data_IF_167734068529
#
_entry.id   IF_167734068529
#
_cell.length_a   1.000
_cell.length_b   1.000
_cell.length_c   1.000
_cell.angle_alpha   90.00
_cell.angle_beta   90.00
_cell.angle_gamma   90.00
#
_symmetry.space_group_name_H-M   'P 1'
#
loop_
_entity.id
_entity.type
_entity.pdbx_description
1 polymer ?
#
# COMPACT_ATOMS: atom_id res chain seq x y z
N UNK A 1 -24.30 -6.61 30.08
CA UNK A 1 -23.43 -6.33 31.19
C UNK A 1 -23.79 -6.04 32.28
N UNK A 2 -23.23 -6.80 33.67
CA UNK A 2 -23.81 -5.99 34.85
C UNK A 2 -23.03 -4.57 34.64
N UNK A 3 -23.33 -3.23 35.34
CA UNK A 3 -21.58 -3.02 35.85
C UNK A 3 -21.00 -2.95 36.71
N UNK A 4 -19.59 -2.53 36.24
CA UNK A 4 -18.37 -3.03 36.78
C UNK A 4 -18.53 -1.89 37.85
N UNK A 5 -18.53 -2.92 39.26
CA UNK A 5 -18.50 -1.72 40.30
C UNK A 5 -16.86 -1.35 40.60
N UNK A 6 -16.95 -0.44 40.60
CA UNK A 6 -15.20 0.48 40.97
C UNK A 6 -15.25 0.62 42.76
N UNK A 7 -14.15 0.54 42.81
CA UNK A 7 -13.95 0.47 44.40
C UNK A 7 -12.57 0.57 44.45
N UNK A 8 -11.92 1.93 45.33
CA UNK A 8 -10.80 2.17 45.32
C UNK A 8 -10.02 3.79 45.36
N UNK A 9 -8.91 3.59 45.73
CA UNK A 9 -8.43 5.34 45.98
C UNK A 9 -8.37 5.78 44.27
N UNK A 10 -9.17 7.19 44.11
CA UNK A 10 -9.02 7.68 42.68
C UNK A 10 -7.70 7.59 42.02
N UNK A 11 -6.56 7.60 42.87
CA UNK A 11 -5.43 7.59 42.03
C UNK A 11 -4.79 6.35 41.52
N UNK A 12 -5.23 5.48 42.41
CA UNK A 12 -4.60 3.81 41.93
C UNK A 12 -5.87 3.76 40.91
N UNK A 13 -6.85 3.95 40.65
CA UNK A 13 -7.80 3.61 39.79
C UNK A 13 -6.84 4.16 38.60
N UNK A 14 -6.68 5.79 38.56
CA UNK A 14 -6.13 5.86 37.56
C UNK A 14 -5.15 5.58 37.08
N UNK A 15 -4.38 5.33 37.64
CA UNK A 15 -3.03 4.23 37.55
C UNK A 15 -3.70 3.16 36.72
N UNK A 16 -4.03 2.15 37.37
CA UNK A 16 -5.01 0.77 36.98
C UNK A 16 -5.25 0.99 35.65
N UNK A 17 -6.34 2.12 35.23
CA UNK A 17 -7.24 2.86 33.85
C UNK A 17 -6.19 2.84 33.01
N UNK A 18 -4.75 3.90 32.64
CA UNK A 18 -3.63 3.53 32.37
C UNK A 18 -3.37 2.35 31.71
N UNK A 19 -2.55 1.72 32.65
CA UNK A 19 -2.22 0.59 32.30
C UNK A 19 -2.83 -0.10 31.54
N UNK A 20 -4.22 -0.56 31.81
CA UNK A 20 -4.71 -1.53 31.21
C UNK A 20 -4.74 -0.85 29.70
N UNK A 21 -5.42 0.43 29.71
CA UNK A 21 -5.51 1.47 27.92
C UNK A 21 -4.08 1.16 27.72
N UNK A 22 -3.13 1.14 27.98
CA UNK A 22 -1.41 0.85 27.75
C UNK A 22 -1.84 -0.33 26.87
N UNK A 23 -2.40 -1.55 27.28
CA UNK A 23 -2.39 -3.17 27.31
C UNK A 23 -3.54 -3.05 26.03
N UNK A 24 -4.83 -2.52 26.58
CA UNK A 24 -5.35 -2.58 24.81
C UNK A 24 -4.78 -1.69 23.39
N UNK A 25 -3.93 -0.74 23.94
CA UNK A 25 -3.46 0.14 22.71
C UNK A 25 -2.89 -0.91 22.10
N UNK A 26 -1.51 -1.58 22.49
CA UNK A 26 -0.91 -2.64 21.73
C UNK A 26 -1.57 -4.08 21.60
N UNK A 27 -2.85 -4.05 21.92
CA UNK A 27 -3.34 -5.24 21.18
C UNK A 27 -3.93 -4.71 19.94
N UNK A 28 -4.61 -3.73 19.94
CA UNK A 28 -5.35 -2.92 18.71
C UNK A 28 -4.14 -2.24 17.72
N UNK A 29 -3.24 -2.60 18.00
CA UNK A 29 -1.98 -1.58 16.95
C UNK A 29 -1.75 -2.66 15.99
N UNK A 30 -1.52 -2.47 14.69
CA UNK A 30 -1.02 -2.75 13.87
C UNK A 30 0.09 -4.19 14.48
N UNK A 31 0.11 -5.79 14.07
CA UNK A 31 0.32 -6.44 14.61
C UNK A 31 2.25 -6.21 14.30
N UNK A 32 3.73 -6.33 14.97
CA UNK A 32 4.69 -6.36 14.56
C UNK A 32 5.26 -7.14 15.84
N UNK A 33 6.73 -8.20 15.14
CA UNK A 33 7.54 -8.59 16.51
C UNK A 33 7.73 -7.77 17.60
N UNK A 34 8.01 -6.44 17.45
CA UNK A 34 8.30 -5.75 18.73
C UNK A 34 7.48 -5.16 19.58
N UNK A 35 5.84 -5.19 18.87
CA UNK A 35 4.74 -5.15 19.36
C UNK A 35 4.47 -6.06 20.67
N UNK A 36 4.32 -7.18 20.13
CA UNK A 36 4.66 -8.62 20.86
C UNK A 36 5.41 -8.83 22.09
N UNK A 37 6.49 -8.29 21.79
CA UNK A 37 7.71 -8.11 23.35
C UNK A 37 7.55 -7.06 24.27
N UNK A 38 7.07 -5.98 23.47
CA UNK A 38 5.95 -4.97 24.35
C UNK A 38 5.27 -5.35 25.34
N UNK A 39 3.91 -5.85 24.65
CA UNK A 39 2.98 -5.73 25.35
C UNK A 39 3.32 -7.18 26.58
N UNK A 40 4.23 -8.19 26.19
CA UNK A 40 4.63 -9.36 27.00
C UNK A 40 5.54 -8.70 28.52
N UNK A 41 6.34 -7.46 27.47
CA UNK A 41 6.91 -6.74 29.06
C UNK A 41 5.86 -6.20 29.45
N UNK A 42 4.50 -5.35 29.16
CA UNK A 42 3.98 -4.49 29.60
C UNK A 42 3.14 -5.62 30.88
N UNK A 43 2.57 -6.73 30.21
CA UNK A 43 2.28 -7.64 31.04
C UNK A 43 3.19 -8.47 32.31
N UNK A 44 4.49 -8.49 32.27
CA UNK A 44 5.50 -8.72 33.06
C UNK A 44 5.41 -7.62 33.94
N UNK A 45 5.59 -6.30 33.76
CA UNK A 45 5.36 -5.13 34.78
C UNK A 45 4.35 -5.23 35.65
N UNK A 46 3.30 -5.83 35.19
CA UNK A 46 2.17 -6.35 36.54
C UNK A 46 2.89 -6.74 37.94
N UNK A 47 3.78 -7.75 37.57
CA UNK A 47 4.42 -9.02 38.58
C UNK A 47 5.40 -8.29 39.24
N UNK A 48 6.13 -6.99 38.72
CA UNK A 48 7.16 -6.14 39.41
C UNK A 48 6.60 -5.21 40.53
N UNK A 49 7.02 -5.19 41.55
CA UNK A 49 6.74 -4.31 43.00
C UNK A 49 6.04 -2.92 42.62
N UNK A 50 6.40 -1.85 41.52
CA UNK A 50 5.48 -0.96 41.21
C UNK A 50 4.68 -1.16 41.11
N UNK A 51 4.28 -2.20 40.43
CA UNK A 51 2.64 -2.65 39.52
C UNK A 51 1.86 -3.63 40.83
N UNK A 52 2.46 -3.91 41.43
CA UNK A 52 1.71 -5.31 42.10
C UNK A 52 0.87 -4.59 43.25
N UNK A 53 0.70 -3.44 43.46
CA UNK A 53 0.07 -2.05 44.13
C UNK A 53 -1.31 -2.40 43.66
N UNK A 54 -1.54 -2.21 41.94
CA UNK A 54 -2.42 -1.77 41.35
C UNK A 54 -3.52 -3.19 41.52
N UNK A 55 -4.43 -2.88 42.51
CA UNK A 55 -5.76 -3.80 42.43
C UNK A 55 -6.40 -3.22 41.22
N UNK A 56 -6.90 -4.66 40.33
CA UNK A 56 -7.66 -5.00 39.60
C UNK A 56 -8.90 -5.87 40.30
N UNK A 57 -10.23 -5.36 39.54
CA UNK A 57 -11.50 -6.45 40.02
C UNK A 57 -10.95 -8.01 39.31
N UNK A 58 -11.17 -8.86 39.84
CA UNK A 58 -10.98 -10.04 39.13
C UNK A 58 -11.24 -10.35 38.36
N UNK A 59 -12.61 -10.16 37.31
CA UNK A 59 -12.25 -10.12 35.88
C UNK A 59 -11.38 -9.31 35.04
N UNK A 60 -10.60 -8.55 35.36
CA UNK A 60 -9.80 -7.77 34.68
C UNK A 60 -8.20 -8.69 35.11
N UNK A 61 -7.97 -8.80 36.21
CA UNK A 61 -7.07 -9.56 37.00
C UNK A 61 -6.83 -11.19 35.91
N UNK A 62 -8.00 -11.45 35.98
CA UNK A 62 -7.90 -12.91 35.33
C UNK A 62 -7.70 -12.53 33.83
N UNK A 63 -8.22 -12.16 33.05
CA UNK A 63 -8.07 -11.11 31.90
C UNK A 63 -6.20 -10.97 31.26
N UNK A 64 -5.80 -10.11 31.93
CA UNK A 64 -4.49 -10.01 31.53
C UNK A 64 -3.70 -11.10 32.20
N UNK A 65 -4.08 -11.92 33.27
CA UNK A 65 -3.87 -13.34 33.06
C UNK A 65 -3.27 -14.15 32.13
N UNK A 66 -4.15 -14.55 31.52
CA UNK A 66 -5.32 -15.10 30.18
C UNK A 66 -4.14 -14.33 29.17
N UNK A 67 -3.96 -13.23 29.15
CA UNK A 67 -3.29 -12.46 27.98
C UNK A 67 -1.61 -12.43 28.41
N UNK A 68 -1.10 -12.79 29.50
CA UNK A 68 -0.02 -12.96 29.77
C UNK A 68 0.52 -14.33 29.52
N UNK A 69 -0.04 -15.02 29.90
CA UNK A 69 0.19 -16.35 29.82
C UNK A 69 0.25 -17.17 27.92
N UNK A 70 -0.72 -16.25 27.43
CA UNK A 70 -0.91 -16.37 25.71
C UNK A 70 0.52 -15.98 25.13
N UNK A 71 0.81 -14.85 26.02
CA UNK A 71 2.21 -14.66 25.01
C UNK A 71 3.58 -14.60 26.06
N UNK A 72 3.15 -15.08 26.87
CA UNK A 72 4.56 -15.40 27.90
C UNK A 72 5.27 -17.16 26.87
N UNK A 73 4.53 -17.34 26.29
CA UNK A 73 4.69 -19.18 25.81
C UNK A 73 5.74 -18.98 24.56
N UNK A 74 6.09 -17.66 23.62
CA UNK A 74 6.35 -17.93 22.82
C UNK A 74 8.25 -17.68 22.83
N UNK A 75 8.62 -18.35 24.15
CA UNK A 75 10.05 -18.47 24.24
C UNK A 75 10.94 -18.91 25.19
N UNK A 76 10.47 -19.98 26.20
CA UNK A 76 10.97 -20.31 26.76
C UNK A 76 11.74 -21.86 26.95
N UNK A 77 13.24 -22.29 27.34
CA UNK A 77 13.80 -23.54 26.88
C UNK A 77 13.11 -24.35 28.20
N UNK A 78 12.38 -24.97 28.10
CA UNK A 78 12.12 -26.00 29.35
C UNK A 78 11.23 -25.69 30.72
N UNK A 79 10.02 -24.80 29.94
CA UNK A 79 8.68 -24.85 30.44
C UNK A 79 7.35 -25.47 29.63
N UNK A 80 6.39 -25.93 30.86
CA UNK A 80 5.42 -26.65 29.83
C UNK A 80 5.33 -26.72 28.53
N UNK A 81 4.72 -27.55 27.47
CA UNK A 81 4.56 -27.75 26.21
C UNK A 81 3.99 -26.78 25.78
N UNK A 82 4.29 -25.72 25.04
CA UNK A 82 3.63 -24.65 24.27
C UNK A 82 2.69 -25.23 24.11
N UNK A 83 1.62 -24.01 24.98
CA UNK A 83 -0.21 -25.12 24.85
C UNK A 83 -0.31 -25.05 23.06
N UNK A 84 -0.85 -25.76 23.00
CA UNK A 84 -1.30 -26.29 21.05
C UNK A 84 -1.87 -25.17 20.61
N UNK A 85 -2.41 -24.24 21.60
CA UNK A 85 -3.50 -23.33 21.08
C UNK A 85 -2.24 -22.20 20.42
N UNK A 86 -0.92 -21.94 21.67
CA UNK A 86 -0.20 -21.03 20.87
C UNK A 86 1.20 -21.54 19.80
N UNK A 87 0.84 -22.62 20.09
CA UNK A 87 1.89 -23.51 18.78
C UNK A 87 1.09 -22.74 17.36
N UNK A 88 -0.20 -23.57 17.41
CA UNK A 88 -1.57 -23.34 16.21
C UNK A 88 -1.39 -21.88 15.72
N UNK A 89 -1.42 -20.91 16.80
CA UNK A 89 -1.25 -19.43 16.67
C UNK A 89 0.05 -18.48 15.86
N UNK A 90 0.92 -19.24 16.53
CA UNK A 90 2.88 -18.66 15.93
C UNK A 90 2.15 -19.62 14.38
N UNK A 91 2.43 -20.62 13.96
CA UNK A 91 2.07 -21.54 12.53
C UNK A 91 1.06 -20.50 11.51
N UNK A 92 -0.06 -20.01 12.57
CA UNK A 92 -0.92 -19.06 12.07
C UNK A 92 -0.52 -17.82 11.54
N UNK A 93 0.32 -17.31 12.19
CA UNK A 93 1.37 -15.83 12.26
C UNK A 93 1.87 -16.10 10.75
N UNK A 94 2.98 -17.11 10.91
CA UNK A 94 3.82 -17.33 9.77
C UNK A 94 2.89 -17.33 8.57
N UNK A 95 2.41 -18.34 8.39
CA UNK A 95 0.77 -18.28 6.97
C UNK A 95 0.59 -17.04 6.95
N UNK A 96 0.03 -15.92 7.40
CA UNK A 96 -1.44 -14.97 7.09
C UNK A 96 0.08 -14.37 6.87
N UNK A 97 1.40 -14.03 7.63
CA UNK A 97 2.32 -13.17 6.88
C UNK A 97 3.34 -13.21 5.55
N UNK A 98 3.10 -14.57 5.23
CA UNK A 98 3.75 -15.69 4.33
C UNK A 98 2.96 -14.77 3.16
N UNK A 99 1.52 -15.37 3.53
CA UNK A 99 0.62 -15.06 2.40
C UNK A 99 -0.33 -13.35 2.28
N UNK A 100 0.48 -12.11 3.00
CA UNK A 100 0.48 -10.75 2.85
C UNK A 100 1.87 -10.78 2.06
N UNK A 101 2.85 -11.39 2.06
CA UNK A 101 3.75 -11.06 1.18
C UNK A 101 3.77 -11.76 -0.24
N UNK A 102 2.95 -12.59 -0.11
CA UNK A 102 2.52 -13.23 -1.54
C UNK A 102 1.22 -12.17 -2.10
N UNK A 103 0.71 -12.14 -1.65
CA UNK A 103 -0.52 -11.05 -2.09
C UNK A 103 0.07 -9.38 -2.58
N UNK A 104 1.59 -8.85 -2.01
CA UNK A 104 1.78 -7.67 -1.97
C UNK A 104 3.01 -8.08 -3.65
N UNK A 105 3.72 -9.32 -3.46
CA UNK A 105 4.60 -9.48 -4.82
C UNK A 105 3.56 -9.61 -5.96
N UNK A 106 2.51 -10.36 -6.08
CA UNK A 106 1.48 -10.40 -7.28
C UNK A 106 0.92 -9.16 -7.65
N UNK A 107 1.03 -8.08 -6.38
CA UNK A 107 0.21 -6.72 -6.87
C UNK A 107 1.70 -6.07 -7.19
N UNK A 108 2.49 -5.68 -6.82
CA UNK A 108 4.17 -5.50 -7.74
C UNK A 108 4.31 -6.49 -8.93
N UNK A 109 3.98 -7.53 -9.40
CA UNK A 109 4.20 -8.17 -10.42
C UNK A 109 2.98 -7.71 -11.89
N UNK A 110 2.03 -7.38 -11.40
CA UNK A 110 0.72 -6.86 -11.82
C UNK A 110 0.97 -5.54 -12.33
N UNK A 111 1.41 -4.50 -11.47
CA UNK A 111 2.06 -3.38 -11.73
C UNK A 111 2.65 -3.58 -12.82
N UNK A 112 4.11 -4.29 -12.67
CA UNK A 112 5.53 -4.00 -13.74
C UNK A 112 4.83 -5.11 -15.19
N UNK A 113 4.04 -5.58 -14.86
CA UNK A 113 3.09 -5.86 -16.43
C UNK A 113 2.14 -4.96 -17.29
N UNK A 114 1.35 -4.54 -16.24
CA UNK A 114 0.66 -2.80 -17.02
C UNK A 114 1.68 -1.61 -17.09
N UNK A 115 2.71 -1.57 -16.30
CA UNK A 115 3.44 -0.41 -16.50
C UNK A 115 3.98 -0.83 -18.13
N UNK A 116 4.69 -2.11 -18.57
CA UNK A 116 5.48 -2.81 -19.55
C UNK A 116 4.42 -2.65 -20.77
N UNK A 117 2.99 -2.58 -20.23
CA UNK A 117 2.41 -2.67 -21.62
C UNK A 117 2.29 -0.85 -21.71
N UNK A 118 1.83 -0.36 -20.89
CA UNK A 118 1.97 1.08 -21.06
C UNK A 118 3.31 1.98 -21.83
N UNK A 119 4.47 1.45 -21.27
CA UNK A 119 5.38 1.78 -22.00
C UNK A 119 5.40 1.29 -23.52
N UNK A 120 4.62 -0.13 -24.02
CA UNK A 120 4.85 -0.37 -25.48
C UNK A 120 3.28 0.44 -26.48
N UNK A 121 2.59 0.78 -25.67
CA UNK A 121 1.85 1.23 -26.30
C UNK A 121 2.44 3.03 -26.60
N UNK A 122 2.99 2.89 -25.66
CA UNK A 122 3.58 4.78 -26.13
C UNK A 122 4.48 4.37 -27.04
N UNK A 123 5.49 3.24 -27.30
CA UNK A 123 6.21 3.41 -28.25
C UNK A 123 5.71 2.82 -29.65
N UNK A 124 4.47 2.33 -29.79
CA UNK A 124 3.52 2.43 -30.60
C UNK A 124 2.55 3.50 -31.49
N UNK A 125 2.32 4.42 -30.36
CA UNK A 125 1.48 5.38 -30.56
C UNK A 125 3.27 6.53 -31.11
N UNK A 126 4.57 6.40 -30.27
CA UNK A 126 5.10 7.72 -30.90
C UNK A 126 6.45 6.90 -32.45
N UNK A 127 6.03 5.69 -32.88
CA UNK A 127 5.96 5.15 -34.08
C UNK A 127 5.31 5.80 -34.88
N UNK A 128 3.72 5.92 -34.69
CA UNK A 128 2.65 6.56 -35.46
C UNK A 128 2.71 8.11 -36.12
N UNK A 129 2.88 8.55 -34.57
CA UNK A 129 3.51 10.10 -34.53
C UNK A 129 4.14 10.08 -35.63
N UNK A 130 5.39 9.68 -35.57
CA UNK A 130 6.98 9.92 -36.59
C UNK A 130 6.68 9.57 -37.86
N UNK A 131 5.51 8.35 -38.08
CA UNK A 131 5.15 8.79 -39.69
C UNK A 131 4.16 9.58 -40.01
N UNK A 132 3.55 9.98 -39.24
CA UNK A 132 2.43 11.51 -39.48
C UNK A 132 3.22 12.73 -39.77
N UNK A 133 4.36 12.99 -38.79
CA UNK A 133 5.61 13.73 -39.52
C UNK A 133 6.19 13.49 -40.63
N UNK A 134 5.93 12.41 -40.76
CA UNK A 134 6.90 12.46 -42.46
C UNK A 134 5.71 12.83 -43.40
N UNK A 135 4.51 12.48 -43.44
CA UNK A 135 3.54 12.59 -44.12
C UNK A 135 3.50 14.13 -43.94
N UNK A 136 3.34 14.72 -43.15
CA UNK A 136 2.82 15.72 -43.11
C UNK A 136 4.30 17.03 -43.85
N UNK A 137 5.25 16.63 -43.77
CA UNK A 137 6.79 16.76 -43.94
C UNK A 137 7.05 16.62 -45.91
N UNK A 138 6.16 15.44 -46.42
CA UNK A 138 6.18 15.42 -47.78
C UNK A 138 4.64 16.08 -48.15
N UNK A 139 3.95 16.38 -47.61
CA UNK A 139 2.58 17.67 -48.32
C UNK A 139 3.17 18.72 -48.52
N UNK A 140 4.11 19.75 -46.96
CA UNK A 140 4.67 20.68 -47.05
C UNK A 140 5.48 20.82 -48.71
N UNK A 141 6.23 19.87 -48.84
CA UNK A 141 7.00 19.57 -49.87
C UNK A 141 6.71 19.61 -50.89
N UNK A 142 5.47 19.07 -51.07
CA UNK A 142 4.72 18.86 -52.39
C UNK A 142 3.89 20.44 -53.01
N UNK A 143 3.51 21.26 -51.36
CA UNK A 143 2.89 22.13 -51.89
C UNK A 143 4.05 23.68 -52.08
N UNK A 144 4.68 23.36 -51.35
CA UNK A 144 6.25 24.07 -51.76
C UNK A 144 6.31 24.01 -53.32
N UNK A 145 5.97 23.22 -53.95
CA UNK A 145 6.49 23.06 -55.53
C UNK A 145 5.58 23.52 -56.36
N UNK A 146 4.39 23.86 -56.06
CA UNK A 146 3.06 24.57 -56.45
C UNK A 146 3.43 26.14 -56.86
N UNK A 147 4.09 26.55 -55.84
CA UNK A 147 4.64 28.13 -54.93
C UNK A 147 5.57 28.43 -56.98
N UNK A 148 4.56 29.65 -57.81
CA UNK A 148 5.49 30.26 -58.32
C UNK A 148 7.22 30.42 -58.29
N UNK A 149 7.91 29.89 -58.37
CA UNK A 149 9.30 30.06 -59.17
C UNK A 149 9.27 31.33 -59.48
N UNK A 150 9.77 32.26 -59.06
CA UNK A 150 9.95 33.51 -59.78
C UNK A 150 10.85 33.57 -61.50
N UNK A 151 10.46 34.12 -62.22
CA UNK A 151 11.16 34.48 -63.17
C UNK A 151 10.60 33.81 -64.73
N UNK A 152 9.79 34.93 -65.19
CA UNK A 152 9.84 34.75 -66.95
C UNK A 152 9.06 34.51 -67.53
N UNK A 153 8.37 35.52 -68.49
CA UNK A 153 7.76 35.41 -69.57
C UNK A 153 6.14 34.95 -69.58
N UNK A 154 5.35 36.17 -70.17
CA UNK A 154 4.67 36.50 -70.69
C UNK A 154 2.87 37.20 -70.64
N UNK A 155 3.16 38.13 -70.98
CA UNK A 155 2.33 39.25 -71.37
C UNK A 155 0.75 38.65 -71.37
N UNK A 156 -0.44 39.10 -70.42
CA UNK A 156 -1.61 39.23 -70.49
C UNK A 156 -3.04 38.77 -69.61
N UNK A 157 -3.14 39.21 -68.42
CA UNK A 157 -4.53 38.74 -68.20
C UNK A 157 -4.35 37.68 -67.24
N UNK A 158 -3.57 37.43 -66.19
CA UNK A 158 -3.39 36.15 -65.44
C UNK A 158 -3.16 36.33 -63.73
N UNK A 159 -2.93 37.95 -63.56
CA UNK A 159 -2.62 38.57 -62.27
C UNK A 159 -3.69 37.67 -61.19
N UNK A 160 -4.89 37.90 -61.57
CA UNK A 160 -5.78 37.68 -60.30
C UNK A 160 -6.02 36.01 -60.24
N UNK A 161 -6.00 35.14 -60.99
CA UNK A 161 -5.68 33.35 -60.84
C UNK A 161 -4.24 33.56 -60.59
N UNK A 162 -3.25 33.55 -60.52
CA UNK A 162 -2.13 33.77 -59.99
C UNK A 162 -2.25 34.10 -58.38
N UNK A 163 -2.99 35.33 -57.85
CA UNK A 163 -2.97 35.57 -56.74
C UNK A 163 -3.77 34.88 -55.71
N UNK A 164 -4.93 34.72 -56.53
CA UNK A 164 -5.80 33.52 -55.48
C UNK A 164 -4.91 32.24 -55.29
N UNK A 165 -4.59 31.89 -56.63
CA UNK A 165 -3.84 30.42 -56.63
C UNK A 165 -2.36 30.36 -55.43
N UNK A 166 -1.63 31.22 -55.23
CA UNK A 166 -0.82 31.48 -54.36
C UNK A 166 -1.30 31.33 -52.42
N UNK A 167 -2.66 32.54 -52.36
CA UNK A 167 -3.27 32.54 -51.14
C UNK A 167 -3.43 30.98 -51.06
N UNK A 168 -4.17 30.61 -51.82
CA UNK A 168 -4.56 29.03 -51.61
C UNK A 168 -3.19 27.97 -51.21
N UNK A 169 -2.37 28.51 -51.83
CA UNK A 169 -0.69 27.46 -51.93
C UNK A 169 -0.40 27.91 -50.30
N UNK A 170 -0.35 29.11 -49.99
CA UNK A 170 -0.36 29.27 -48.34
C UNK A 170 -0.84 28.99 -47.79
N UNK A 171 -1.67 29.36 -47.35
CA UNK A 171 -2.88 28.26 -47.12
C UNK A 171 -3.08 27.10 -46.83
N UNK A 172 -2.48 26.07 -47.48
CA UNK A 172 -2.51 24.93 -47.18
C UNK A 172 -0.99 24.23 -46.51
N UNK A 173 -0.06 25.55 -47.06
CA UNK A 173 1.33 25.46 -45.91
C UNK A 173 1.47 25.54 -44.98
N UNK A 174 0.59 26.56 -44.07
CA UNK A 174 0.35 27.25 -42.77
C UNK A 174 -0.98 25.98 -42.24
N UNK A 175 -1.19 25.27 -43.05
CA UNK A 175 -2.21 24.03 -42.56
C UNK A 175 -1.25 22.83 -42.66
N UNK A 176 -0.62 22.63 -43.17
CA UNK A 176 0.41 21.57 -42.81
C UNK A 176 1.80 21.60 -41.86
N UNK A 177 1.94 22.72 -41.86
CA UNK A 177 3.13 23.13 -41.18
C UNK A 177 2.87 23.40 -39.48
N UNK A 178 1.03 23.48 -39.44
CA UNK A 178 0.91 23.49 -37.82
C UNK A 178 -0.19 22.35 -37.64
N UNK A 179 0.07 21.46 -38.47
CA UNK A 179 0.14 19.72 -38.26
C UNK A 179 1.28 19.10 -38.20
N UNK A 180 2.20 19.80 -38.98
CA UNK A 180 3.60 19.44 -38.31
C UNK A 180 4.13 19.72 -37.06
N UNK A 181 4.15 21.37 -36.48
CA UNK A 181 4.19 21.78 -35.24
C UNK A 181 3.63 20.81 -34.02
N UNK A 182 2.21 20.44 -34.04
CA UNK A 182 1.56 19.99 -33.35
C UNK A 182 2.21 18.30 -33.38
N UNK A 183 2.25 18.06 -33.94
CA UNK A 183 2.81 16.08 -33.88
C UNK A 183 4.08 16.04 -33.26
N UNK A 184 4.65 17.32 -33.52
CA UNK A 184 6.44 17.56 -33.21
C UNK A 184 6.38 17.88 -31.49
N UNK A 185 5.48 18.53 -31.26
CA UNK A 185 4.60 18.82 -29.72
C UNK A 185 4.21 17.78 -29.04
N UNK A 186 3.28 16.74 -29.57
CA UNK A 186 3.25 15.45 -28.80
C UNK A 186 4.35 14.49 -28.74
N UNK A 187 5.19 14.34 -29.85
CA UNK A 187 6.37 13.63 -29.85
C UNK A 187 7.30 14.02 -28.66
N UNK A 188 7.38 15.26 -28.17
CA UNK A 188 8.37 16.29 -26.99
C UNK A 188 7.47 15.72 -25.99
N UNK A 189 6.23 15.74 -25.75
CA UNK A 189 5.03 15.21 -23.92
C UNK A 189 5.27 14.29 -24.29
N UNK A 190 5.89 12.74 -24.98
CA UNK A 190 5.62 11.44 -24.78
C UNK A 190 7.42 11.46 -23.73
N UNK A 191 7.98 12.07 -24.46
CA UNK A 191 9.36 11.92 -23.41
C UNK A 191 9.54 11.86 -22.29
N UNK A 192 8.71 12.71 -21.65
CA UNK A 192 8.38 13.03 -19.96
C UNK A 192 7.63 12.05 -19.63
N UNK A 193 6.70 11.30 -20.43
CA UNK A 193 5.81 10.54 -20.08
C UNK A 193 6.93 8.74 -19.93
N UNK A 194 7.40 8.57 -21.16
CA UNK A 194 8.39 7.96 -20.99
C UNK A 194 9.32 7.70 -19.55
N UNK A 195 9.92 8.35 -19.67
CA UNK A 195 10.81 8.44 -17.98
C UNK A 195 10.20 8.52 -16.96
N UNK A 196 8.51 8.52 -16.71
CA UNK A 196 7.74 8.41 -15.54
C UNK A 196 7.14 6.77 -15.73
N UNK A 197 7.11 6.25 -17.17
CA UNK A 197 6.72 4.79 -16.76
C UNK A 197 8.06 3.90 -16.67
N UNK A 198 9.04 4.56 -17.00
CA UNK A 198 10.49 3.72 -17.06
C UNK A 198 10.73 3.31 -15.11
N UNK A 199 10.91 4.73 -15.07
CA UNK A 199 10.91 5.23 -12.79
C UNK A 199 9.94 4.58 -12.33
N UNK A 200 8.28 4.10 -12.83
CA UNK A 200 7.54 3.51 -12.37
C UNK A 200 7.77 1.68 -12.31
N UNK A 201 7.81 1.61 -13.68
CA UNK A 201 8.78 -0.20 -13.89
C UNK A 201 9.74 -0.42 -12.89
N UNK A 202 10.84 0.38 -12.82
CA UNK A 202 11.26 -0.07 -12.06
C UNK A 202 11.81 0.09 -10.61
N UNK A 203 10.58 0.66 -10.14
CA UNK A 203 9.97 0.50 -8.70
C UNK A 203 9.32 -0.41 -8.31
N UNK A 204 8.10 -0.80 -9.57
CA UNK A 204 7.90 -2.38 -9.56
C UNK A 204 8.59 -3.37 -9.48
N UNK A 205 9.65 -3.40 -10.17
CA UNK A 205 10.97 -4.63 -10.46
C UNK A 205 11.52 -5.01 -8.61
N UNK A 206 11.80 -3.56 -8.51
CA UNK A 206 12.35 -3.41 -7.10
C UNK A 206 11.91 -3.89 -6.00
N UNK A 207 10.30 -3.11 -5.99
CA UNK A 207 9.38 -4.09 -5.13
C UNK A 207 9.19 -5.53 -5.16
N UNK A 208 9.01 -6.16 -6.72
CA UNK A 208 8.60 -7.14 -6.68
C UNK A 208 9.91 -8.54 -5.80
N UNK A 209 11.14 -7.58 -6.07
CA UNK A 209 12.63 -8.47 -5.96
C UNK A 209 12.88 -7.94 -4.39
N UNK A 210 12.53 -7.06 -3.55
CA UNK A 210 12.29 -6.74 -2.38
C UNK A 210 11.18 -8.15 -1.40
N UNK A 211 9.72 -8.25 -2.06
CA UNK A 211 9.00 -8.92 -1.80
C UNK A 211 9.21 -10.83 -1.72
N UNK A 212 9.78 -10.76 -3.14
CA UNK A 212 10.31 -12.59 -3.23
C UNK A 212 11.56 -12.37 -1.68
N UNK A 213 12.38 -11.63 -1.83
CA UNK A 213 13.76 -11.95 -1.08
C UNK A 213 13.20 -12.17 0.29
N UNK A 214 11.87 -11.27 1.03
CA UNK A 214 10.94 -11.54 1.75
C UNK A 214 10.71 -12.82 1.98
N UNK A 215 10.25 -13.09 1.09
CA UNK A 215 9.22 -14.22 1.17
C UNK A 215 10.25 -15.76 1.47
N UNK A 216 11.63 -15.50 0.81
CA UNK A 216 12.73 -16.61 1.39
C UNK A 216 12.82 -16.34 2.27
N UNK A 217 12.93 -15.28 3.73
CA UNK A 217 13.40 -15.62 5.23
C UNK A 217 11.86 -16.05 5.72
N UNK A 218 10.62 -16.39 5.30
CA UNK A 218 9.52 -16.76 5.61
C UNK A 218 9.39 -18.37 5.01
N UNK A 219 9.66 -18.89 5.82
CA UNK A 219 9.28 -20.48 5.87
C UNK A 219 8.06 -20.95 5.44
N UNK A 220 7.64 -21.42 4.60
CA UNK A 220 6.57 -22.14 3.88
C UNK A 220 6.40 -23.59 4.96
N UNK A 221 4.92 -23.05 5.32
CA UNK A 221 4.24 -23.98 6.12
C UNK A 221 3.38 -24.90 5.55
N UNK A 222 2.85 -26.32 5.65
CA UNK A 222 1.59 -26.53 5.11
C UNK A 222 0.45 -26.12 5.47
N UNK A 223 -0.48 -26.38 4.55
CA UNK A 223 -2.25 -25.69 5.63
C UNK A 223 -2.11 -26.33 6.45
N UNK A 224 -3.59 -25.56 7.45
CA UNK A 224 -3.78 -25.33 7.93
C UNK A 224 -4.76 -26.36 8.40
N UNK A 225 -4.65 -27.44 9.60
CA UNK A 225 -5.46 -28.53 9.79
C UNK A 225 -7.09 -28.22 10.34
N UNK A 226 -8.23 -28.74 10.35
CA UNK A 226 -9.16 -28.29 11.05
C UNK A 226 -8.92 -28.00 12.61
N UNK A 227 -7.94 -29.04 13.00
CA UNK A 227 -8.06 -28.92 14.49
C UNK A 227 -7.27 -27.59 14.64
N UNK A 228 -6.57 -27.00 13.75
CA UNK A 228 -5.64 -25.73 13.96
C UNK A 228 -6.29 -24.44 13.86
N UNK A 229 -7.11 -24.71 13.21
CA UNK A 229 -8.36 -23.47 12.36
C UNK A 229 -9.01 -23.30 14.10
N UNK A 230 -9.54 -24.79 14.93
CA UNK A 230 -10.23 -24.40 15.51
C UNK A 230 -9.68 -23.72 16.95
N UNK A 231 -8.40 -24.13 17.42
CA UNK A 231 -7.46 -23.66 18.28
C UNK A 231 -7.46 -22.41 18.22
N UNK A 232 -6.84 -21.70 16.71
CA UNK A 232 -6.76 -20.53 16.64
C UNK A 232 -8.09 -19.72 17.06
N UNK A 233 -9.07 -20.10 16.29
CA UNK A 233 -10.41 -19.30 16.46
C UNK A 233 -10.82 -19.42 18.27
N UNK A 234 -10.71 -20.07 18.79
CA UNK A 234 -10.95 -20.52 20.16
C UNK A 234 -9.91 -19.18 20.87
N UNK A 235 -8.51 -19.13 20.89
CA UNK A 235 -7.42 -18.35 21.47
C UNK A 235 -8.15 -17.13 20.97
N UNK A 236 -8.47 -16.73 19.81
CA UNK A 236 -9.15 -15.48 19.17
C UNK A 236 -10.09 -15.10 20.08
N UNK A 237 -11.41 -16.05 19.90
CA UNK A 237 -12.19 -15.57 21.12
C UNK A 237 -11.67 -15.06 22.25
N UNK A 238 -11.14 -15.89 22.73
CA UNK A 238 -10.75 -15.91 24.12
C UNK A 238 -10.09 -14.00 24.30
N UNK A 239 -9.14 -13.66 23.45
CA UNK A 239 -8.56 -12.57 23.72
C UNK A 239 -9.64 -11.26 22.91
N UNK A 240 -10.72 -11.90 22.25
CA UNK A 240 -11.47 -10.60 22.30
C UNK A 240 -12.68 -10.68 23.34
N UNK A 241 -12.85 -11.54 24.38
CA UNK A 241 -13.35 -11.70 25.31
C UNK A 241 -12.74 -10.87 26.58
N UNK A 242 -11.23 -11.17 26.64
CA UNK A 242 -10.47 -10.59 27.71
C UNK A 242 -10.63 -8.94 26.92
N UNK A 243 -10.09 -8.24 25.91
CA UNK A 243 -10.47 -6.93 25.44
C UNK A 243 -11.86 -6.58 25.87
N UNK A 244 -12.63 -7.03 25.64
CA UNK A 244 -13.97 -6.50 25.92
C UNK A 244 -13.71 -6.56 27.83
N UNK A 245 -13.36 -7.40 28.33
CA UNK A 245 -12.97 -7.13 30.04
C UNK A 245 -12.70 -5.70 30.28
N UNK A 246 -11.08 -5.91 30.01
CA UNK A 246 -10.29 -4.66 29.92
C UNK A 246 -10.76 -3.17 29.27
N UNK A 247 -11.57 -3.40 28.02
CA UNK A 247 -12.07 -2.21 27.50
C UNK A 247 -13.27 -1.44 28.46
N UNK A 248 -14.04 -2.38 28.93
CA UNK A 248 -15.36 -1.89 30.19
C UNK A 248 -14.91 -1.60 31.39
N UNK A 249 -13.30 -1.86 31.85
CA UNK A 249 -13.00 -1.69 33.22
C UNK A 249 -12.27 -0.17 32.86
N UNK A 250 -11.38 -0.17 31.87
CA UNK A 250 -11.31 1.06 31.35
C UNK A 250 -12.40 2.60 31.13
N UNK A 251 -13.64 2.27 30.97
CA UNK A 251 -14.78 2.87 30.91
C UNK A 251 -15.01 3.34 32.19
N UNK A 252 -16.00 2.30 32.75
CA UNK A 252 -16.34 2.34 34.19
C UNK A 252 -15.13 3.20 34.89
N UNK A 253 -13.61 3.04 34.70
CA UNK A 253 -12.70 3.92 35.68
C UNK A 253 -12.95 5.64 35.06
N UNK A 254 -12.96 5.09 33.59
CA UNK A 254 -13.42 7.03 33.31
C UNK A 254 -14.61 7.79 33.45
N UNK A 255 -15.18 7.09 33.54
CA UNK A 255 -16.39 7.31 34.00
C UNK A 255 -16.84 7.98 35.68
N UNK A 256 -16.22 6.96 36.67
CA UNK A 256 -16.06 6.95 37.71
C UNK A 256 -15.38 8.71 38.37
N UNK A 257 -14.60 8.57 37.25
CA UNK A 257 -12.91 9.77 37.76
C UNK A 257 -13.71 11.23 37.16
N UNK A 258 -14.87 10.96 36.76
CA UNK A 258 -15.71 12.17 35.97
C UNK A 258 -16.26 12.96 36.93
N UNK A 259 -17.17 11.81 37.58
CA UNK A 259 -18.02 12.25 38.73
C UNK A 259 -17.69 12.37 39.50
#
# INVERSE_FOLDING_TARGET
>A
MAAMQVQGHPLHLAVAAVYVRLVVDNLTTTASPRRSHRLLHLLRLRRHHDYRRLRFPGAVAAALDDLEDLYSQQGRPGGEPITMAAAAFARHGIRRERARHVARLRAAASLRLSVASAIRGLAVRSTATRRCVKTARGLIRQTQRLLPVGERDLDGGGEATTTERVVTVVEFLATFQGMEAELEADMEAMGPEHERLLRRHDAAVGAELAEAAALEAIPELPPATEEEVQLVREACRRVLSDLVVLIGFFKAVANYLRD
#
